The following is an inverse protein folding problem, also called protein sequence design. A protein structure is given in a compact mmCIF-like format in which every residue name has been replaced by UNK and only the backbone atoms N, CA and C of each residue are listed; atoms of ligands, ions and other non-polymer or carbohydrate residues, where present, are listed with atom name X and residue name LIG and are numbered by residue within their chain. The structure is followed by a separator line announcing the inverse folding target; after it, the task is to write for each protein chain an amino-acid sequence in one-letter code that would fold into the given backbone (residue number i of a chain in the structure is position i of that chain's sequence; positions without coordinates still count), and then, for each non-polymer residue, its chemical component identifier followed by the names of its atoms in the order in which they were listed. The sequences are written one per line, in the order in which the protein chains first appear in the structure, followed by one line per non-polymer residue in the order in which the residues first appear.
data_IF_097822948625
#
_entry.id   IF_097822948625
#
_cell.length_a   1.000
_cell.length_b   1.000
_cell.length_c   1.000
_cell.angle_alpha   90.00
_cell.angle_beta   90.00
_cell.angle_gamma   90.00
#
_symmetry.space_group_name_H-M   'P 1'
#
loop_
_entity.id
_entity.type
_entity.pdbx_description
1 polymer ?
#
# COMPACT_ATOMS: atom_id res chain seq x y z
N UNK A 1 0.78 -18.18 5.35
CA UNK A 1 -0.39 -17.76 5.39
C UNK A 1 -1.58 -18.62 6.53
N UNK A 2 -1.87 -18.02 6.96
CA UNK A 2 -2.90 -18.53 7.23
C UNK A 2 -2.68 -19.94 8.83
N UNK A 3 -1.23 -20.13 9.31
CA UNK A 3 -0.98 -20.57 9.96
C UNK A 3 -0.20 -22.40 8.79
N UNK A 4 0.12 -21.56 7.58
CA UNK A 4 -0.01 -22.51 6.52
C UNK A 4 1.67 -21.77 5.96
N UNK A 5 2.58 -22.62 5.06
CA UNK A 5 3.25 -21.79 4.24
C UNK A 5 2.84 -20.75 3.38
N UNK A 6 3.57 -19.61 2.74
CA UNK A 6 2.48 -18.53 1.78
C UNK A 6 2.67 -19.44 0.86
N UNK A 7 1.84 -19.19 -0.18
CA UNK A 7 1.51 -19.93 -1.04
C UNK A 7 1.83 -18.68 -2.73
N UNK A 8 2.46 -19.44 -3.88
CA UNK A 8 3.22 -18.54 -4.83
C UNK A 8 2.48 -17.11 -5.12
N UNK A 9 1.20 -17.26 -5.50
CA UNK A 9 0.84 -16.07 -5.67
C UNK A 9 0.62 -14.72 -4.80
N UNK A 10 1.22 -15.18 -3.34
CA UNK A 10 1.36 -14.57 -2.74
C UNK A 10 2.65 -13.86 -2.43
N UNK A 11 3.54 -14.33 -3.05
CA UNK A 11 4.66 -14.01 -3.24
C UNK A 11 5.67 -14.48 -2.41
N UNK A 12 5.28 -16.03 -2.30
CA UNK A 12 6.23 -17.23 -1.41
C UNK A 12 8.04 -16.96 -2.18
N UNK A 13 9.27 -17.54 -0.89
CA UNK A 13 8.76 -17.95 0.36
C UNK A 13 8.95 -16.71 1.12
N UNK A 14 9.14 -15.93 0.60
CA UNK A 14 9.60 -14.40 1.78
C UNK A 14 8.96 -13.33 0.95
N UNK A 15 8.07 -12.48 1.50
CA UNK A 15 7.02 -11.29 1.31
C UNK A 15 7.50 -10.12 2.11
N UNK A 16 7.12 -9.12 2.02
CA UNK A 16 7.69 -7.66 2.68
C UNK A 16 5.58 -7.21 2.83
N UNK A 17 5.41 -7.06 4.08
CA UNK A 17 4.10 -6.02 4.72
C UNK A 17 4.18 -5.09 4.75
N UNK A 18 3.55 -4.28 4.42
CA UNK A 18 3.54 -2.67 5.21
C UNK A 18 2.33 -2.06 5.56
N UNK A 19 1.68 -2.36 6.51
CA UNK A 19 0.37 -2.64 6.63
C UNK A 19 -0.29 -1.32 6.52
N UNK A 20 0.24 0.10 6.89
CA UNK A 20 -0.15 0.99 6.30
C UNK A 20 -0.14 2.13 5.11
N UNK A 21 0.54 1.15 4.15
CA UNK A 21 1.27 1.56 2.57
C UNK A 21 0.18 1.02 1.68
N UNK A 22 -0.66 1.51 0.59
CA UNK A 22 -0.77 0.91 -0.41
C UNK A 22 -0.13 -0.42 -0.82
N UNK A 23 -0.66 -1.53 -1.31
CA UNK A 23 -0.55 -3.14 -1.54
C UNK A 23 0.95 -2.78 -2.69
N UNK A 24 1.50 -2.13 -3.64
CA UNK A 24 2.49 -1.99 -4.38
C UNK A 24 3.73 -1.90 -3.81
N UNK A 25 3.56 -1.39 -2.86
CA UNK A 25 5.19 -1.41 -1.57
C UNK A 25 5.44 -2.75 -0.99
N UNK A 26 4.53 -3.39 -0.75
CA UNK A 26 4.85 -4.67 -0.11
C UNK A 26 5.26 -5.99 -1.16
N UNK A 27 6.13 -5.76 -1.37
CA UNK A 27 7.47 -6.51 -2.77
C UNK A 27 7.06 -7.86 -2.39
N UNK A 28 6.98 -8.86 -3.07
CA UNK A 28 6.84 -10.65 -3.38
C UNK A 28 7.94 -10.52 -3.77
N UNK A 29 8.07 -12.50 -3.14
CA UNK A 29 9.53 -13.23 -3.77
C UNK A 29 10.37 -12.29 -3.73
N UNK A 30 11.49 -11.79 -2.24
CA UNK A 30 12.41 -11.36 -2.37
C UNK A 30 13.45 -12.53 -1.98
N UNK A 31 14.30 -11.68 -3.35
CA UNK A 31 15.63 -12.06 -3.36
C UNK A 31 16.82 -11.35 -2.67
N UNK A 32 16.67 -10.06 -2.46
CA UNK A 32 17.92 -9.27 -2.52
C UNK A 32 17.00 -8.23 -1.50
N UNK A 33 18.20 -7.91 -0.09
CA UNK A 33 17.58 -6.60 0.40
C UNK A 33 19.19 -5.92 0.26
N UNK A 34 19.17 -4.77 0.24
CA UNK A 34 20.56 -3.69 0.19
C UNK A 34 19.90 -2.65 1.17
N UNK A 35 20.97 -2.22 1.72
CA UNK A 35 21.18 -0.38 2.28
C UNK A 35 21.34 0.33 1.42
N UNK A 36 21.15 1.26 1.32
CA UNK A 36 21.00 2.04 -0.05
C UNK A 36 21.56 3.59 1.22
N UNK A 37 22.78 4.69 0.51
CA UNK A 37 22.33 5.95 1.49
C UNK A 37 21.25 6.92 0.49
N UNK A 38 21.06 6.63 -0.58
CA UNK A 38 19.72 7.04 -1.18
C UNK A 38 18.60 6.72 -1.57
N UNK A 39 17.52 7.48 -1.63
CA UNK A 39 15.90 6.60 -2.09
C UNK A 39 16.19 5.71 -3.57
N UNK A 40 15.92 4.40 -3.18
CA UNK A 40 16.48 3.61 -4.27
C UNK A 40 14.84 4.03 -5.17
N UNK A 41 14.87 3.90 -6.40
CA UNK A 41 13.48 3.74 -7.62
C UNK A 41 12.49 2.91 -7.28
N UNK A 42 11.45 2.76 -7.47
CA UNK A 42 10.31 1.70 -7.21
C UNK A 42 9.80 1.40 -8.18
N UNK A 43 9.17 0.26 -8.41
CA UNK A 43 8.83 -0.14 -10.04
C UNK A 43 7.62 0.72 -10.62
N UNK A 44 6.62 0.86 -9.42
CA UNK A 44 5.37 1.54 -9.81
C UNK A 44 5.34 3.14 -9.86
N UNK A 45 6.55 3.54 -9.45
CA UNK A 45 6.99 5.14 -9.14
C UNK A 45 7.70 5.52 -10.92
N UNK A 46 8.35 4.20 -11.12
CA UNK A 46 9.04 4.18 -12.37
C UNK A 46 8.15 4.31 -13.55
N UNK A 47 6.96 3.14 -13.60
CA UNK A 47 6.11 2.71 -14.86
C UNK A 47 5.16 4.18 -14.48
N UNK A 48 4.67 4.69 -13.99
CA UNK A 48 3.61 5.95 -13.70
C UNK A 48 3.99 6.80 -12.52
N UNK A 49 4.50 7.59 -12.72
CA UNK A 49 5.03 8.56 -11.40
C UNK A 49 4.29 9.51 -11.11
N UNK A 50 3.57 10.00 -11.74
CA UNK A 50 2.08 11.13 -11.66
C UNK A 50 1.13 10.04 -11.39
N UNK A 51 0.93 8.44 -10.88
CA UNK A 51 0.11 7.98 -10.33
C UNK A 51 0.75 7.25 -9.40
N UNK A 52 2.09 6.96 -8.44
CA UNK A 52 2.61 5.81 -8.10
C UNK A 52 3.73 7.14 -7.14
N UNK A 53 4.26 7.74 -6.08
CA UNK A 53 4.77 8.27 -5.36
C UNK A 53 5.95 6.91 -4.73
N UNK A 54 6.63 7.60 -4.01
CA UNK A 54 7.46 6.86 -3.19
C UNK A 54 7.21 6.47 -1.59
N UNK A 55 6.37 7.17 -1.00
CA UNK A 55 5.62 6.95 0.49
C UNK A 55 4.67 5.86 0.56
N UNK A 56 3.37 6.08 -0.42
CA UNK A 56 2.48 5.50 -0.80
C UNK A 56 1.55 5.38 0.59
N UNK A 57 1.71 6.18 1.21
CA UNK A 57 0.53 5.57 2.80
C UNK A 57 -0.52 6.10 1.90
N UNK A 58 -1.70 5.12 2.80
CA UNK A 58 -2.71 5.08 2.93
C UNK A 58 -3.39 6.35 3.38
N UNK A 59 -3.96 7.34 1.81
CA UNK A 59 -4.53 8.28 2.60
C UNK A 59 -6.05 8.88 1.72
N UNK A 60 -7.43 8.86 2.54
CA UNK A 60 -8.48 8.61 1.91
C UNK A 60 -8.61 10.83 1.65
N UNK A 61 -7.54 11.79 1.58
CA UNK A 61 -8.27 12.88 1.31
C UNK A 61 -7.12 12.76 0.03
N UNK A 62 -6.14 12.28 -0.16
CA UNK A 62 -5.57 12.04 -1.55
C UNK A 62 -6.08 10.95 -2.26
N UNK A 63 -6.63 11.47 -3.82
CA UNK A 63 -7.13 10.72 -4.60
C UNK A 63 -5.92 10.24 -5.73
N UNK A 64 -6.26 9.25 -6.25
CA UNK A 64 -5.47 8.85 -7.27
C UNK A 64 -5.91 9.19 -8.49
N UNK A 65 -4.82 9.69 -9.48
CA UNK A 65 -5.43 10.62 -10.60
C UNK A 65 -6.93 10.06 -11.43
N UNK A 66 -7.06 8.54 -11.55
CA UNK A 66 -8.58 8.30 -11.90
C UNK A 66 -9.25 7.83 -11.44
N UNK A 67 -9.14 7.88 -10.19
CA UNK A 67 -10.25 7.26 -8.69
C UNK A 67 -9.97 7.69 -7.61
N UNK A 68 -11.18 8.24 -6.87
CA UNK A 68 -11.34 8.39 -5.65
C UNK A 68 -10.75 7.13 -4.28
N UNK A 69 -10.01 7.36 -3.45
CA UNK A 69 -9.02 6.73 -2.66
C UNK A 69 -9.61 7.11 -1.20
N UNK A 70 -11.02 7.21 -1.42
CA UNK A 70 -11.89 7.75 0.02
C UNK A 70 -12.78 6.73 0.47
N UNK A 71 -13.16 5.64 -0.50
CA UNK A 71 -13.72 4.50 -0.12
C UNK A 71 -12.98 3.24 -0.72
N UNK A 72 -13.26 2.15 -0.27
CA UNK A 72 -12.84 0.74 0.04
C UNK A 72 -13.61 -0.35 -0.14
N UNK A 73 -12.97 -0.95 -1.27
CA UNK A 73 -14.34 -2.11 -1.28
C UNK A 73 -13.58 -3.40 -0.46
N UNK A 74 -14.22 -3.76 0.81
CA UNK A 74 -13.64 -4.60 1.39
C UNK A 74 -14.17 -6.13 0.62
N UNK A 75 -13.32 -7.15 1.00
CA UNK A 75 -13.14 -8.78 0.25
C UNK A 75 -13.53 -9.69 1.59
N UNK A 76 -14.00 -10.76 1.70
CA UNK A 76 -15.18 -10.98 0.15
C UNK A 76 -16.04 -10.49 0.14
N UNK A 77 -16.57 -9.73 -1.28
CA UNK A 77 -17.83 -9.30 -1.62
C UNK A 77 -18.34 -10.63 -2.34
N UNK A 78 -19.57 -10.61 -1.71
CA UNK A 78 -20.77 -11.95 -1.84
C UNK A 78 -21.38 -11.65 -3.21
N UNK A 79 -21.89 -12.12 -4.11
CA UNK A 79 -23.25 -11.36 -4.89
C UNK A 79 -23.90 -10.73 -4.08
N UNK A 80 -24.65 -11.90 -2.96
CA UNK A 80 -25.86 -11.36 -2.39
C UNK A 80 -25.43 -10.45 -1.42
N UNK A 81 -24.35 -9.82 -0.98
CA UNK A 81 -23.65 -8.85 -0.38
C UNK A 81 -22.82 -8.08 -1.06
N UNK A 82 -23.62 -7.43 -1.85
CA UNK A 82 -22.81 -6.51 -2.82
C UNK A 82 -21.59 -5.55 -2.06
N UNK A 83 -20.56 -5.34 -2.99
CA UNK A 83 -19.11 -4.66 -2.51
C UNK A 83 -19.59 -3.65 -1.38
N UNK A 84 -19.57 -4.14 -0.46
CA UNK A 84 -19.97 -3.15 0.82
C UNK A 84 -18.12 -2.21 1.04
N UNK A 85 -18.86 -1.03 0.46
CA UNK A 85 -17.98 0.31 0.23
C UNK A 85 -18.12 0.78 1.45
N UNK A 86 -16.26 0.87 2.14
CA UNK A 86 -16.47 1.28 3.15
C UNK A 86 -15.73 2.11 3.30
N UNK A 87 -15.48 3.73 4.20
CA UNK A 87 -14.72 4.30 4.33
C UNK A 87 -13.29 3.93 4.53
N UNK A 88 -12.68 4.97 3.42
CA UNK A 88 -10.69 4.05 3.62
C UNK A 88 -10.28 4.82 4.71
N UNK A 89 -9.82 4.49 5.59
CA UNK A 89 -9.07 5.06 6.97
C UNK A 89 -7.48 5.66 6.41
N UNK A 90 -7.28 6.16 7.68
CA UNK A 90 -5.82 7.24 7.14
C UNK A 90 -4.65 5.99 7.64
N UNK A 91 -3.72 5.98 7.19
CA UNK A 91 -3.11 4.77 7.47
C UNK A 91 -3.57 3.31 7.32
N UNK A 92 -4.43 3.06 6.79
CA UNK A 92 -5.51 2.20 6.83
C UNK A 92 -5.88 1.64 8.35
N UNK A 93 -5.96 2.42 9.05
CA UNK A 93 -6.03 2.58 10.76
C UNK A 93 -4.88 2.28 11.56
N UNK A 94 -4.01 2.54 10.83
CA UNK A 94 -2.70 2.47 11.82
C UNK A 94 -2.14 3.73 12.74
N UNK A 95 -2.71 4.09 13.51
CA UNK A 95 -2.64 5.56 14.14
C UNK A 95 -0.60 5.74 14.60
N UNK A 96 -0.17 4.70 14.90
CA UNK A 96 1.13 4.50 15.25
C UNK A 96 1.81 5.09 14.51
N UNK A 97 1.74 5.22 13.48
CA UNK A 97 2.61 5.56 12.35
C UNK A 97 2.99 6.82 11.96
N UNK A 98 1.54 7.50 12.36
CA UNK A 98 1.36 9.20 12.04
C UNK A 98 2.49 10.02 12.68
N UNK A 99 3.17 9.85 13.37
CA UNK A 99 4.55 10.37 14.12
C UNK A 99 6.09 10.43 13.49
N UNK A 100 5.53 9.05 12.30
CA UNK A 100 7.06 9.08 11.39
C UNK A 100 6.90 10.05 10.37
N UNK A 101 5.69 10.57 9.85
CA UNK A 101 5.34 11.74 9.12
C UNK A 101 5.39 12.86 8.82
N UNK A 102 5.36 13.48 10.62
CA UNK A 102 5.09 14.42 11.47
C UNK A 102 5.88 15.73 10.62
N UNK A 103 5.25 16.88 9.75
CA UNK A 103 5.64 17.78 9.00
C UNK A 103 5.96 17.38 7.79
N UNK A 104 5.73 16.47 7.28
CA UNK A 104 5.88 16.15 5.70
C UNK A 104 4.52 16.41 5.12
N UNK A 105 4.85 16.67 3.81
CA UNK A 105 3.53 16.99 2.60
C UNK A 105 2.99 15.73 2.11
N UNK A 106 2.43 15.54 2.58
CA UNK A 106 1.81 13.86 2.10
C UNK A 106 1.37 13.75 0.79
N UNK A 107 0.47 15.48 0.66
CA UNK A 107 -0.04 14.71 -1.06
C UNK A 107 0.88 15.22 -1.98
N UNK A 108 2.51 15.76 -1.81
CA UNK A 108 3.42 15.55 -2.92
C UNK A 108 4.32 14.50 -2.62
N UNK A 109 4.10 13.38 -1.88
CA UNK A 109 4.44 12.31 -1.46
C UNK A 109 3.96 10.93 -1.44
N UNK A 110 2.44 10.68 -2.16
CA UNK A 110 2.16 10.04 -2.39
C UNK A 110 2.25 8.29 -3.37
#
# INVERSE_FOLDING_TARGET
MYGQVLPNQNGAPLRLVVPWKYGFKSIKSIVRIELTSTQPPTTWNLAASNEYGFYANVNPTVQHPRWSQASERRLPSSLFNGNRKIPTRMYNGYEEVASLYTGMNLRLNY
#
